data_IF_965193793218
#
_entry.id   IF_965193793218
#
_cell.length_a   1.000
_cell.length_b   1.000
_cell.length_c   1.000
_cell.angle_alpha   90.00
_cell.angle_beta   90.00
_cell.angle_gamma   90.00
#
_symmetry.space_group_name_H-M   'P 1'
#
loop_
_entity.id
_entity.type
_entity.pdbx_description
1 polymer ?
#
# COMPACT_ATOMS: atom_id res chain seq x y z
N UNK A 1 -24.61 -43.23 10.68
CA UNK A 1 -24.86 -41.84 10.43
C UNK A 1 -23.19 -41.56 9.16
N UNK A 2 -23.20 -41.58 7.62
CA UNK A 2 -22.02 -41.51 6.89
C UNK A 2 -21.44 -40.87 7.27
N UNK A 3 -19.67 -41.06 7.08
CA UNK A 3 -18.80 -39.58 7.58
C UNK A 3 -19.30 -38.42 6.94
N UNK A 4 -19.49 -38.53 5.48
CA UNK A 4 -20.06 -37.61 4.83
C UNK A 4 -21.45 -36.42 5.24
N UNK A 5 -22.26 -36.94 5.86
CA UNK A 5 -22.99 -36.02 6.66
C UNK A 5 -22.29 -35.82 7.72
N UNK A 6 -21.66 -36.15 8.76
CA UNK A 6 -20.72 -35.60 9.82
C UNK A 6 -19.92 -34.74 9.33
N UNK A 7 -19.41 -34.95 8.21
CA UNK A 7 -18.88 -33.63 7.43
C UNK A 7 -18.98 -32.47 7.14
N UNK A 8 -20.75 -32.24 6.44
CA UNK A 8 -21.28 -31.59 6.51
C UNK A 8 -22.08 -30.60 7.58
N UNK A 9 -22.16 -31.63 8.60
CA UNK A 9 -22.50 -30.97 9.94
C UNK A 9 -21.75 -29.97 10.11
N UNK A 10 -20.38 -30.78 10.75
CA UNK A 10 -19.31 -29.99 10.97
C UNK A 10 -18.47 -28.74 10.16
N UNK A 11 -19.14 -29.00 8.98
CA UNK A 11 -18.88 -27.46 8.11
C UNK A 11 -19.60 -26.47 7.90
N UNK A 12 -20.69 -26.76 8.15
CA UNK A 12 -21.98 -26.08 8.47
C UNK A 12 -21.35 -25.20 9.98
N UNK A 13 -21.68 -25.66 10.90
CA UNK A 13 -20.97 -24.75 11.87
C UNK A 13 -19.82 -24.15 11.93
N UNK A 14 -18.68 -24.59 11.42
CA UNK A 14 -17.94 -23.48 11.47
C UNK A 14 -17.88 -22.98 9.89
N UNK A 15 -18.73 -23.04 9.17
CA UNK A 15 -19.00 -21.25 8.36
C UNK A 15 -19.87 -20.68 9.27
N UNK A 16 -20.63 -20.96 10.04
CA UNK A 16 -21.82 -20.37 10.83
C UNK A 16 -20.40 -19.34 11.42
N UNK A 17 -19.69 -19.93 12.05
CA UNK A 17 -18.89 -19.49 13.31
C UNK A 17 -17.55 -19.08 12.92
N UNK A 18 -17.33 -19.01 11.11
CA UNK A 18 -16.46 -18.08 10.54
C UNK A 18 -16.88 -16.71 9.73
N UNK A 19 -18.80 -16.88 9.73
CA UNK A 19 -19.27 -15.39 9.23
C UNK A 19 -19.18 -14.65 10.81
N UNK A 20 -19.23 -14.99 11.95
CA UNK A 20 -19.50 -13.86 13.31
C UNK A 20 -18.06 -13.65 13.43
N UNK A 21 -17.25 -14.74 13.06
CA UNK A 21 -15.81 -14.23 13.54
C UNK A 21 -15.02 -12.90 12.23
N UNK A 22 -15.43 -13.08 11.52
CA UNK A 22 -15.27 -11.97 10.15
C UNK A 22 -15.87 -10.91 10.53
N UNK A 23 -16.92 -10.73 10.45
CA UNK A 23 -17.93 -9.57 11.14
C UNK A 23 -17.19 -8.69 12.14
N UNK A 24 -16.80 -9.68 13.47
CA UNK A 24 -16.51 -9.12 14.63
C UNK A 24 -14.80 -8.50 14.28
N UNK A 25 -14.06 -9.25 13.66
CA UNK A 25 -12.56 -8.65 13.20
C UNK A 25 -13.14 -7.90 12.19
N UNK A 26 -13.70 -7.66 11.23
CA UNK A 26 -14.17 -5.84 10.46
C UNK A 26 -14.40 -5.25 11.35
N UNK A 27 -15.30 -5.17 12.26
CA UNK A 27 -16.06 -4.02 12.97
C UNK A 27 -15.07 -3.66 13.89
N UNK A 28 -14.06 -4.34 14.43
CA UNK A 28 -12.92 -4.20 15.23
C UNK A 28 -11.83 -3.61 14.70
N UNK A 29 -11.43 -3.74 12.86
CA UNK A 29 -10.70 -3.12 12.38
C UNK A 29 -11.08 -1.79 12.25
N UNK A 30 -12.26 -1.37 11.69
CA UNK A 30 -13.21 0.04 11.83
C UNK A 30 -13.68 0.72 13.26
N UNK A 31 -13.43 0.35 14.13
CA UNK A 31 -13.73 0.96 15.14
C UNK A 31 -12.04 1.70 15.17
N UNK A 32 -11.47 0.79 15.34
CA UNK A 32 -9.88 1.39 15.59
C UNK A 32 -8.61 2.18 14.80
N UNK A 33 -9.75 1.65 13.48
CA UNK A 33 -8.91 2.62 12.14
C UNK A 33 -7.36 1.72 12.19
N UNK A 34 -7.41 0.58 12.31
CA UNK A 34 -6.37 -0.27 11.97
C UNK A 34 -6.35 -1.13 10.72
N UNK A 35 -5.55 -1.01 9.58
CA UNK A 35 -5.80 -1.87 8.25
C UNK A 35 -4.99 -2.80 8.66
N UNK A 36 -4.96 -3.98 8.57
CA UNK A 36 -4.33 -5.26 8.77
C UNK A 36 -3.58 -5.95 7.46
N UNK A 37 -2.21 -5.23 7.30
CA UNK A 37 -1.41 -5.61 5.99
C UNK A 37 -0.51 -6.53 6.29
N UNK A 38 -1.17 -7.73 5.65
CA UNK A 38 -0.44 -9.09 5.83
C UNK A 38 1.12 -9.40 4.51
N UNK A 39 0.34 -8.69 3.59
CA UNK A 39 1.72 -8.88 2.46
C UNK A 39 2.62 -7.70 2.54
N UNK A 40 3.32 -7.93 2.11
CA UNK A 40 4.85 -7.32 1.77
C UNK A 40 4.55 -5.74 1.55
N UNK A 41 3.93 -5.45 0.49
CA UNK A 41 3.69 -4.53 -0.45
C UNK A 41 2.93 -3.31 0.40
N UNK A 42 1.74 -4.07 0.72
CA UNK A 42 0.73 -3.53 1.76
C UNK A 42 1.51 -2.48 2.66
N UNK A 43 2.22 -3.23 3.66
CA UNK A 43 3.17 -3.03 4.32
C UNK A 43 3.93 -1.69 4.67
N UNK A 44 5.06 -1.59 3.32
CA UNK A 44 5.79 -0.70 2.55
C UNK A 44 4.66 0.54 2.19
N UNK A 45 3.55 0.09 1.79
CA UNK A 45 2.82 1.24 1.08
C UNK A 45 1.95 2.31 2.29
N UNK A 46 1.59 0.84 3.31
CA UNK A 46 1.07 1.63 4.47
C UNK A 46 1.86 2.52 5.17
N UNK A 47 3.79 1.53 5.63
CA UNK A 47 4.03 2.99 6.05
C UNK A 47 4.51 4.25 5.66
N UNK A 48 4.92 4.19 4.31
CA UNK A 48 4.94 5.15 3.76
C UNK A 48 3.47 6.53 3.56
N UNK A 49 2.50 5.76 3.98
CA UNK A 49 1.58 6.72 3.20
C UNK A 49 1.61 7.40 5.35
N UNK A 50 1.64 6.81 6.48
CA UNK A 50 1.72 6.90 8.19
C UNK A 50 2.44 7.77 8.11
N UNK A 51 3.43 8.85 7.15
CA UNK A 51 4.24 9.36 7.27
C UNK A 51 4.09 10.70 6.72
N UNK A 52 4.87 11.86 7.94
CA UNK A 52 5.23 12.81 6.80
C UNK A 52 5.43 12.88 5.30
N UNK A 53 4.65 13.75 4.57
CA UNK A 53 5.22 13.32 3.15
C UNK A 53 5.95 15.06 2.44
N UNK A 54 7.01 14.62 1.75
CA UNK A 54 7.72 15.91 1.31
C UNK A 54 8.15 15.90 0.02
N UNK A 55 8.71 16.64 -0.47
CA UNK A 55 8.55 16.80 -2.14
C UNK A 55 10.12 17.03 -2.40
N UNK A 56 10.64 16.11 -3.39
CA UNK A 56 11.94 16.86 -3.86
C UNK A 56 11.81 18.29 -4.89
N UNK A 57 13.19 18.92 -5.12
CA UNK A 57 13.04 20.17 -5.78
C UNK A 57 12.56 19.95 -7.36
N UNK A 58 12.80 18.79 -7.66
CA UNK A 58 12.74 17.85 -9.26
C UNK A 58 11.19 17.65 -8.96
N UNK A 59 10.47 17.54 -8.29
CA UNK A 59 9.02 16.47 -8.28
C UNK A 59 8.13 18.19 -8.00
N UNK A 60 8.87 19.19 -7.49
CA UNK A 60 7.89 20.36 -7.31
C UNK A 60 8.08 21.03 -8.85
N UNK A 61 9.12 21.49 -9.22
CA UNK A 61 9.17 21.52 -10.49
C UNK A 61 7.70 20.61 -11.79
N UNK A 62 7.95 19.79 -11.47
CA UNK A 62 6.54 19.08 -12.56
C UNK A 62 5.01 19.02 -11.62
N UNK A 63 4.50 19.27 -10.70
CA UNK A 63 3.82 20.04 -9.90
C UNK A 63 3.36 21.24 -10.63
N UNK A 64 4.45 22.17 -10.71
CA UNK A 64 4.23 23.43 -11.03
C UNK A 64 3.88 23.66 -12.65
N UNK A 65 4.40 22.57 -13.41
CA UNK A 65 4.36 22.23 -14.55
C UNK A 65 3.00 21.86 -15.19
N UNK A 66 1.93 21.55 -14.04
CA UNK A 66 0.32 20.77 -13.56
C UNK A 66 0.55 19.62 -14.77
N UNK A 67 1.51 18.75 -14.89
CA UNK A 67 1.68 17.27 -15.74
C UNK A 67 1.09 16.00 -14.65
N UNK A 68 1.20 16.51 -13.25
CA UNK A 68 0.23 15.58 -12.57
C UNK A 68 0.09 16.28 -11.63
N UNK A 69 -0.73 15.81 -9.68
CA UNK A 69 -1.56 16.79 -9.01
C UNK A 69 -1.38 15.46 -7.68
N UNK A 70 -1.13 16.36 -6.96
CA UNK A 70 -0.43 15.40 -5.36
C UNK A 70 -1.30 14.51 -4.63
N UNK A 71 -2.69 14.26 -5.32
CA UNK A 71 -4.05 13.73 -5.32
C UNK A 71 -3.90 12.67 -5.77
N UNK A 72 -3.51 12.30 -7.01
CA UNK A 72 -3.32 11.41 -8.38
C UNK A 72 -1.66 10.89 -7.83
N UNK A 73 -0.67 11.42 -7.70
CA UNK A 73 0.55 10.88 -6.80
C UNK A 73 -0.14 9.81 -5.82
N UNK A 74 -0.60 10.46 -4.61
CA UNK A 74 -1.20 9.67 -3.33
C UNK A 74 -1.96 8.30 -3.55
N UNK A 75 -2.51 8.37 -4.67
CA UNK A 75 -3.36 7.45 -5.22
C UNK A 75 -2.77 6.55 -6.16
N UNK A 76 -1.68 6.53 -7.15
CA UNK A 76 -0.47 5.96 -7.51
C UNK A 76 0.27 5.28 -6.37
N UNK A 77 0.98 5.72 -5.59
CA UNK A 77 1.52 5.45 -4.01
C UNK A 77 0.64 3.96 -3.34
N UNK A 78 -0.82 4.51 -3.38
CA UNK A 78 -2.00 3.62 -2.52
C UNK A 78 -2.08 2.13 -3.61
N UNK A 79 -2.18 2.51 -4.77
CA UNK A 79 -2.32 1.29 -5.95
C UNK A 79 -1.13 0.60 -6.20
N UNK A 80 -0.05 1.53 -6.11
CA UNK A 80 1.18 0.81 -6.57
C UNK A 80 1.85 -0.54 -6.60
N UNK A 81 2.81 -0.96 -6.78
CA UNK A 81 3.95 -2.50 -6.55
C UNK A 81 4.87 -1.98 -6.38
N UNK A 82 5.68 -2.58 -5.04
CA UNK A 82 6.80 -1.96 -4.71
C UNK A 82 7.61 -3.22 -5.67
N UNK A 83 8.56 -2.76 -6.27
CA UNK A 83 9.58 -3.61 -6.89
C UNK A 83 11.14 -3.67 -5.41
N UNK A 84 10.69 -5.07 -5.07
CA UNK A 84 11.64 -5.08 -3.93
C UNK A 84 13.19 -5.97 -4.43
N UNK A 85 13.07 -6.30 -5.50
CA UNK A 85 14.21 -6.37 -6.42
C UNK A 85 15.21 -4.49 -6.45
N UNK A 86 14.69 -3.74 -6.38
CA UNK A 86 15.67 -2.61 -6.83
C UNK A 86 15.34 -1.91 -4.95
N UNK A 87 14.31 -2.23 -3.98
CA UNK A 87 14.13 -1.41 -3.12
C UNK A 87 14.69 -2.19 -1.62
N UNK A 88 14.23 -1.48 -0.65
CA UNK A 88 14.95 -1.57 0.90
C UNK A 88 16.63 -1.71 1.01
N UNK A 89 17.26 -0.64 0.20
CA UNK A 89 18.22 -0.14 0.13
C UNK A 89 18.72 0.64 0.85
N UNK A 90 19.79 1.24 1.19
CA UNK A 90 20.27 2.35 2.34
C UNK A 90 20.67 3.15 1.37
N UNK A 91 20.16 4.09 1.57
CA UNK A 91 20.28 5.92 0.22
C UNK A 91 19.78 6.79 1.25
N UNK A 92 21.28 8.12 1.37
CA UNK A 92 20.68 9.02 2.00
C UNK A 92 20.50 9.23 3.42
N UNK A 93 20.81 8.10 4.43
CA UNK A 93 20.91 8.03 5.36
C UNK A 93 19.37 7.78 6.03
N UNK A 94 18.28 6.88 4.58
CA UNK A 94 16.82 6.10 4.61
C UNK A 94 17.14 5.16 4.16
N UNK A 95 15.86 4.70 3.40
CA UNK A 95 15.72 3.34 2.88
C UNK A 95 15.24 3.98 1.21
N UNK A 96 15.61 3.54 0.12
CA UNK A 96 14.79 3.74 -1.21
C UNK A 96 13.85 2.43 -1.21
N UNK A 97 12.81 3.02 -1.49
CA UNK A 97 11.80 1.98 -2.32
C UNK A 97 11.19 2.68 -3.70
N UNK A 98 11.22 1.19 -4.55
CA UNK A 98 10.98 1.85 -5.71
C UNK A 98 9.24 1.23 -6.12
N UNK A 99 8.35 2.42 -6.22
CA UNK A 99 6.87 2.13 -6.50
C UNK A 99 6.45 2.36 -8.10
N UNK A 100 6.47 1.17 -8.69
CA UNK A 100 5.51 1.43 -10.15
C UNK A 100 4.05 1.33 -10.05
N UNK A 101 3.27 2.22 -10.61
CA UNK A 101 2.10 2.65 -10.83
C UNK A 101 1.72 3.33 -12.13
N UNK A 102 -0.15 3.39 -11.96
CA UNK A 102 -0.05 3.93 -13.20
C UNK A 102 -1.16 5.27 -13.20
N UNK A 103 -1.19 6.35 -13.81
CA UNK A 103 -1.97 7.68 -13.26
C UNK A 103 -3.08 7.87 -14.49
N UNK A 104 -3.97 8.75 -14.21
CA UNK A 104 -4.93 8.79 -15.31
C UNK A 104 -4.71 8.97 -16.41
N UNK A 105 -5.11 7.89 -17.23
CA UNK A 105 -4.95 7.43 -18.98
C UNK A 105 -3.47 6.67 -18.85
N UNK A 106 -3.80 5.82 -18.31
CA UNK A 106 -2.69 4.43 -18.53
C UNK A 106 -1.24 5.48 -18.92
N UNK A 107 -0.68 6.02 -18.18
CA UNK A 107 0.36 6.04 -17.58
C UNK A 107 1.18 5.61 -17.11
N UNK A 108 1.99 4.82 -17.78
CA UNK A 108 2.91 4.45 -16.69
C UNK A 108 3.89 5.00 -15.90
N UNK A 109 4.09 4.56 -14.64
CA UNK A 109 4.89 5.60 -13.74
C UNK A 109 5.80 5.04 -13.03
N UNK A 110 6.97 5.55 -12.77
CA UNK A 110 8.11 5.07 -11.88
C UNK A 110 8.30 5.94 -10.68
N UNK A 111 8.04 5.39 -9.08
CA UNK A 111 8.13 6.40 -8.05
C UNK A 111 9.41 6.08 -7.39
N UNK A 112 10.34 7.27 -7.16
CA UNK A 112 11.20 6.67 -6.42
C UNK A 112 10.85 7.50 -4.84
N UNK A 113 11.18 6.73 -3.81
CA UNK A 113 10.50 7.27 -2.87
C UNK A 113 11.65 6.86 -1.38
N UNK A 114 11.95 7.98 -0.87
CA UNK A 114 13.44 7.60 0.26
C UNK A 114 12.67 7.46 1.60
N UNK A 115 12.55 6.48 2.41
CA UNK A 115 11.82 6.43 3.76
C UNK A 115 12.60 6.06 4.77
N UNK A 116 12.06 7.47 5.55
CA UNK A 116 13.20 7.61 6.67
C UNK A 116 11.62 7.03 8.01
N UNK A 117 12.62 7.18 9.24
CA UNK A 117 11.91 6.98 10.33
C UNK A 117 10.75 7.53 10.72
N UNK A 118 10.78 8.92 10.30
CA UNK A 118 9.75 9.83 10.84
C UNK A 118 9.08 10.45 9.46
N UNK A 119 9.37 10.28 8.25
CA UNK A 119 9.43 11.46 7.11
C UNK A 119 9.31 10.61 5.99
N UNK A 120 9.11 10.80 4.74
CA UNK A 120 9.11 10.42 3.17
C UNK A 120 9.39 11.22 2.35
N UNK A 121 10.19 11.30 1.27
CA UNK A 121 10.97 12.16 0.45
C UNK A 121 9.84 11.52 -0.80
N UNK A 122 9.49 12.09 -2.00
CA UNK A 122 9.33 11.75 -2.90
C UNK A 122 10.59 12.48 -4.26
N UNK A 123 11.39 11.62 -4.21
CA UNK A 123 12.44 11.66 -5.06
C UNK A 123 12.40 12.06 -6.20
N UNK A 124 11.53 11.49 -7.06
CA UNK A 124 11.42 11.38 -8.06
C UNK A 124 10.50 10.67 -8.83
N UNK A 125 9.93 10.99 -9.71
CA UNK A 125 8.82 10.74 -10.79
C UNK A 125 9.21 10.51 -12.45
N UNK A 126 9.29 9.03 -12.78
CA UNK A 126 9.96 8.90 -14.19
C UNK A 126 7.98 8.50 -15.09
N UNK A 127 8.08 8.71 -16.11
CA UNK A 127 6.76 8.70 -17.05
C UNK A 127 7.60 7.76 -17.76
N UNK A 128 7.10 6.47 -17.58
CA UNK A 128 7.52 5.87 -18.89
C UNK A 128 6.23 5.42 -20.51
#
# INVERSE_FOLDING_TARGET
MSLRFRLVFYLFGLFIGLYFVGEFLTAKAKSKGVEFCYFPNCRVIKDIRSKAFTTSPAVDSIFAKKITTKTEINEAISSGDVDFSKSNIPYKKGKKYIIDSQISGNKKVTLTIINYTDRVILEEIKFN
#
